data_IF_768442421217
#
_entry.id   IF_768442421217
#
_cell.length_a   1.000
_cell.length_b   1.000
_cell.length_c   1.000
_cell.angle_alpha   90.00
_cell.angle_beta   90.00
_cell.angle_gamma   90.00
#
_symmetry.space_group_name_H-M   'P 1'
#
loop_
_entity.id
_entity.type
_entity.pdbx_description
1 polymer ?
#
# COMPACT_ATOMS: atom_id res chain seq x y z
N UNK A 1 26.94 -14.65 9.18
CA UNK A 1 25.60 -14.81 8.96
C UNK A 1 25.06 -14.02 8.11
N UNK A 2 24.83 -14.22 6.39
CA UNK A 2 24.44 -12.91 5.40
C UNK A 2 23.06 -13.29 6.21
N UNK A 3 22.23 -12.14 6.28
CA UNK A 3 20.82 -11.91 5.83
C UNK A 3 20.24 -11.08 4.67
N UNK A 4 19.37 -11.78 3.72
CA UNK A 4 19.32 -11.30 2.78
C UNK A 4 17.58 -10.73 3.22
N UNK A 5 17.28 -9.96 2.76
CA UNK A 5 15.87 -9.15 2.73
C UNK A 5 15.70 -8.07 3.07
N UNK A 6 14.59 -7.20 2.50
CA UNK A 6 14.52 -5.63 3.18
C UNK A 6 14.97 -4.80 4.49
N UNK A 7 15.80 -4.20 4.51
CA UNK A 7 16.47 -3.19 5.23
C UNK A 7 16.38 -2.36 5.58
N UNK A 8 16.09 -1.31 6.27
CA UNK A 8 15.81 -1.32 7.43
C UNK A 8 14.47 -1.59 7.29
N UNK A 9 13.67 -2.20 8.31
CA UNK A 9 12.12 -2.54 8.64
C UNK A 9 11.46 -1.20 8.64
N UNK A 10 11.47 0.02 8.82
CA UNK A 10 11.27 1.23 8.89
C UNK A 10 11.30 2.14 7.50
N UNK A 11 10.39 1.94 6.53
CA UNK A 11 10.52 2.35 5.02
C UNK A 11 9.13 2.82 4.67
N UNK A 12 8.44 3.77 5.77
CA UNK A 12 7.50 3.70 5.48
C UNK A 12 6.93 5.03 4.22
N UNK A 13 5.66 5.08 3.86
CA UNK A 13 5.73 5.79 2.59
C UNK A 13 4.14 6.81 2.91
N UNK A 14 4.08 7.52 2.05
CA UNK A 14 2.75 8.54 2.30
C UNK A 14 2.24 8.49 0.71
N UNK A 15 1.11 8.48 0.47
CA UNK A 15 -0.01 8.90 -0.91
C UNK A 15 -1.14 9.31 -0.14
N UNK A 16 -1.46 10.18 -1.39
CA UNK A 16 -3.11 11.08 -1.52
C UNK A 16 -3.91 9.73 -2.12
N UNK A 17 -5.13 9.86 -1.67
CA UNK A 17 -6.15 9.39 -2.59
C UNK A 17 -6.66 9.91 -4.12
N UNK A 18 -6.54 9.28 -4.70
CA UNK A 18 -6.72 10.26 -6.34
C UNK A 18 -5.73 10.59 -7.12
N UNK A 19 -4.54 10.65 -6.16
CA UNK A 19 -3.28 10.99 -7.05
C UNK A 19 -2.08 9.50 -7.49
N UNK A 20 -1.26 10.07 -8.33
CA UNK A 20 -0.43 8.92 -8.85
C UNK A 20 0.74 8.97 -7.50
N UNK A 21 0.98 7.83 -7.09
CA UNK A 21 1.35 7.22 -6.07
C UNK A 21 3.08 6.54 -6.37
N UNK A 22 3.85 7.49 -6.26
CA UNK A 22 4.85 6.86 -6.56
C UNK A 22 6.20 6.70 -4.85
N UNK A 23 5.80 5.48 -5.05
CA UNK A 23 6.39 4.93 -3.89
C UNK A 23 7.80 4.21 -4.11
N UNK A 24 8.96 5.60 -3.78
CA UNK A 24 10.74 5.05 -3.77
C UNK A 24 10.59 3.34 -3.67
N UNK A 25 11.47 3.09 -4.40
CA UNK A 25 12.53 1.84 -4.11
C UNK A 25 12.61 1.31 -2.40
N UNK A 26 12.55 -0.10 -2.31
CA UNK A 26 12.50 -0.35 -0.71
C UNK A 26 14.34 -0.85 -0.72
N UNK A 27 14.87 -0.83 0.11
CA UNK A 27 16.19 -1.01 0.28
C UNK A 27 16.02 -2.41 1.05
N UNK A 28 17.41 -2.94 0.92
CA UNK A 28 17.58 -3.97 1.75
C UNK A 28 19.23 -4.90 0.77
N UNK A 29 19.47 -5.89 1.71
CA UNK A 29 20.40 -6.53 0.97
C UNK A 29 19.87 -7.74 -0.04
N UNK A 30 20.58 -7.82 -1.05
CA UNK A 30 20.34 -9.19 -2.07
C UNK A 30 19.06 -9.51 -2.35
N UNK A 31 18.06 -8.38 -2.40
CA UNK A 31 16.69 -8.48 -3.13
C UNK A 31 16.73 -9.05 -3.96
N UNK A 32 15.51 -9.52 -4.67
CA UNK A 32 15.51 -10.04 -5.94
C UNK A 32 14.51 -10.08 -6.65
N UNK A 33 14.19 -10.00 -8.17
CA UNK A 33 12.95 -9.45 -8.80
C UNK A 33 12.13 -10.57 -8.55
N UNK A 34 12.10 -11.58 -7.62
CA UNK A 34 10.90 -12.88 -7.33
C UNK A 34 10.59 -12.34 -6.23
N UNK A 35 11.22 -11.39 -5.17
CA UNK A 35 10.90 -10.99 -4.04
C UNK A 35 9.45 -9.93 -4.68
N UNK A 36 8.41 -10.32 -4.07
CA UNK A 36 6.86 -9.44 -3.39
C UNK A 36 6.62 -8.63 -2.56
N UNK A 37 5.96 -7.53 -2.86
CA UNK A 37 5.35 -6.78 -1.76
C UNK A 37 4.22 -6.49 -1.93
N UNK A 38 3.30 -6.30 -1.06
CA UNK A 38 1.71 -6.27 -0.58
C UNK A 38 1.42 -5.06 0.60
N UNK A 39 0.60 -4.44 0.61
CA UNK A 39 -0.15 -3.62 1.28
C UNK A 39 -1.23 -4.33 1.68
N UNK A 40 -1.30 -4.81 3.26
CA UNK A 40 -2.43 -5.32 3.34
C UNK A 40 -3.08 -4.52 4.78
N UNK A 41 -4.29 -4.57 4.68
CA UNK A 41 -4.96 -3.90 6.28
C UNK A 41 -4.16 -4.00 7.63
N UNK A 42 -4.14 -3.36 8.19
CA UNK A 42 -3.88 -3.49 9.82
C UNK A 42 -3.69 -4.46 10.54
N UNK A 43 -4.96 -4.65 10.12
CA UNK A 43 -5.61 -6.43 10.95
C UNK A 43 -5.46 -7.30 10.22
N UNK A 44 -4.80 -7.22 9.22
CA UNK A 44 -3.59 -8.31 9.09
C UNK A 44 -4.68 -9.28 7.74
N UNK A 45 -3.34 -10.01 6.78
CA UNK A 45 -4.38 -10.86 5.48
C UNK A 45 -4.74 -10.50 4.84
N UNK A 46 -5.57 -9.01 4.45
CA UNK A 46 -6.57 -8.61 3.60
C UNK A 46 -5.77 -7.53 2.61
N UNK A 47 -6.32 -7.43 1.92
CA UNK A 47 -6.13 -6.61 0.51
C UNK A 47 -7.10 -5.66 0.72
N UNK A 48 -6.68 -4.46 1.15
CA UNK A 48 -7.46 -3.22 1.14
C UNK A 48 -8.30 -2.84 0.04
N UNK A 49 -9.38 -2.27 -0.21
CA UNK A 49 -9.93 -1.85 -1.32
C UNK A 49 -9.69 -0.99 -2.00
N UNK A 50 -9.79 -0.85 -3.16
CA UNK A 50 -8.94 0.55 -3.92
C UNK A 50 -7.92 0.74 -4.00
N UNK A 51 -7.17 -0.43 -3.75
CA UNK A 51 -6.08 -0.37 -4.17
C UNK A 51 -5.62 -1.30 -5.48
N UNK A 52 -4.66 -0.27 -6.56
CA UNK A 52 -4.26 -1.13 -7.71
C UNK A 52 -3.75 -2.79 -7.53
N UNK A 53 -3.68 -3.66 -8.35
CA UNK A 53 -3.78 -4.51 -8.69
C UNK A 53 -3.48 -5.75 -6.96
N UNK A 54 -4.79 -5.43 -6.47
CA UNK A 54 -5.03 -5.68 -5.36
C UNK A 54 -3.95 -5.39 -4.22
N UNK A 55 -3.21 -4.28 -3.87
CA UNK A 55 -2.06 -3.76 -3.29
C UNK A 55 -1.32 -4.55 -3.20
N UNK A 56 -0.93 -5.49 -4.46
CA UNK A 56 0.89 -6.06 -4.99
C UNK A 56 1.47 -4.62 -5.78
N UNK A 57 2.90 -4.63 -5.23
CA UNK A 57 3.65 -3.91 -5.60
C UNK A 57 4.82 -4.40 -6.56
N UNK A 58 4.88 -4.12 -7.84
CA UNK A 58 5.84 -4.77 -8.51
C UNK A 58 6.69 -3.65 -8.88
N UNK A 59 7.97 -4.68 -9.34
CA UNK A 59 9.00 -3.70 -9.92
C UNK A 59 8.59 -3.26 -10.92
N UNK A 60 8.98 -1.78 -10.95
CA UNK A 60 9.09 -0.72 -11.70
C UNK A 60 9.96 -0.97 -13.21
N UNK A 61 9.08 -1.96 -14.84
CA UNK A 61 9.44 -2.22 -15.50
C UNK A 61 10.53 -1.12 -16.21
N UNK A 62 9.95 0.32 -16.24
CA UNK A 62 9.92 1.36 -16.71
C UNK A 62 11.20 1.96 -16.63
N UNK A 63 12.28 1.54 -14.91
CA UNK A 63 12.57 2.28 -14.41
C UNK A 63 14.13 2.03 -15.19
N UNK A 64 15.25 3.04 -15.50
CA UNK A 64 16.25 2.70 -15.90
C UNK A 64 17.48 2.52 -15.51
N UNK A 65 17.32 1.75 -14.32
CA UNK A 65 17.83 0.87 -13.38
C UNK A 65 17.74 0.08 -13.22
N UNK A 66 18.60 -1.21 -12.79
CA UNK A 66 18.19 -2.86 -12.40
C UNK A 66 16.87 -2.55 -11.97
N UNK A 67 15.99 -4.14 -12.01
CA UNK A 67 14.79 -3.93 -11.69
C UNK A 67 14.91 -4.63 -10.03
N UNK A 68 15.32 -3.87 -9.55
CA UNK A 68 15.88 -4.10 -7.67
C UNK A 68 15.14 -2.55 -6.81
N UNK A 69 14.33 -2.48 -7.63
CA UNK A 69 13.14 -1.61 -6.70
C UNK A 69 11.93 -1.86 -6.93
N UNK A 70 11.31 -2.36 -5.87
CA UNK A 70 9.25 -2.62 -5.97
C UNK A 70 8.84 -1.38 -5.34
N UNK A 71 8.52 -0.96 -6.15
CA UNK A 71 7.61 0.57 -6.51
C UNK A 71 5.91 0.70 -6.70
N UNK A 72 5.20 1.43 -5.99
CA UNK A 72 3.71 1.46 -6.46
C UNK A 72 3.69 2.05 -8.04
N UNK A 73 4.84 2.01 -8.77
CA UNK A 73 4.63 2.43 -10.18
C UNK A 73 4.01 3.73 -10.26
N UNK A 74 3.48 4.01 -11.33
CA UNK A 74 2.44 5.38 -11.59
C UNK A 74 0.81 4.94 -11.36
N UNK A 75 0.81 4.54 -10.78
CA UNK A 75 -0.67 3.99 -10.24
C UNK A 75 -1.62 4.90 -9.56
N UNK A 76 -2.33 5.04 -10.26
CA UNK A 76 -3.67 5.77 -9.03
C UNK A 76 -4.35 5.02 -7.92
N UNK A 77 -4.03 5.72 -6.56
CA UNK A 77 -4.30 4.76 -5.18
C UNK A 77 -5.82 5.76 -5.30
N UNK A 78 -6.60 4.81 -5.00
CA UNK A 78 -7.82 5.57 -4.78
C UNK A 78 -8.82 4.87 -3.23
N UNK A 79 -8.06 4.16 -3.17
CA UNK A 79 -7.86 3.48 -1.22
C UNK A 79 -8.41 5.22 -0.58
N UNK A 80 -9.36 4.72 0.68
CA UNK A 80 -9.29 5.13 1.85
C UNK A 80 -8.18 5.90 2.30
N UNK A 81 -8.54 6.97 3.05
CA UNK A 81 -7.52 7.32 4.12
C UNK A 81 -7.68 6.26 5.17
N UNK A 82 -6.35 6.28 5.56
CA UNK A 82 -5.54 5.56 6.62
C UNK A 82 -4.15 4.81 6.33
N UNK A 83 -4.36 3.98 7.69
CA UNK A 83 -3.05 3.32 7.65
C UNK A 83 -3.19 1.93 7.13
N UNK A 84 -1.85 1.51 6.47
CA UNK A 84 -2.05 0.12 6.03
C UNK A 84 -0.44 -0.61 6.32
N UNK A 85 -0.59 -1.67 6.06
CA UNK A 85 1.00 -2.43 6.15
C UNK A 85 1.54 -2.66 4.80
N UNK A 86 2.45 -2.27 5.04
CA UNK A 86 3.92 -2.41 3.80
C UNK A 86 4.60 -3.79 3.87
N UNK A 87 3.82 -5.27 3.71
CA UNK A 87 4.42 -6.59 4.15
C UNK A 87 5.26 -6.85 2.46
N UNK A 88 6.16 -7.79 2.66
CA UNK A 88 7.08 -8.32 1.76
C UNK A 88 7.30 -9.96 2.32
N UNK A 89 7.23 -10.42 1.01
CA UNK A 89 7.42 -11.83 0.82
C UNK A 89 8.44 -12.75 -0.05
N UNK A 90 9.60 -13.26 0.18
CA UNK A 90 10.70 -13.66 -0.46
C UNK A 90 10.38 -14.51 -1.58
N UNK A 91 10.56 -14.75 -2.39
CA UNK A 91 10.69 -15.17 -4.07
C UNK A 91 11.70 -16.51 -4.06
N UNK A 92 12.41 -16.76 -2.90
CA UNK A 92 12.87 -17.77 -2.52
C UNK A 92 11.75 -19.09 -1.60
N UNK A 93 11.04 -18.33 -0.99
CA UNK A 93 10.00 -19.43 -0.62
C UNK A 93 9.42 -20.63 -1.64
N UNK A 94 9.36 -21.93 -1.09
CA UNK A 94 8.94 -22.39 -1.93
C UNK A 94 7.07 -22.56 -2.60
N UNK A 95 6.39 -22.14 -1.83
CA UNK A 95 5.01 -22.17 -1.87
C UNK A 95 5.03 -20.57 -2.67
N UNK A 96 5.71 -19.27 -2.72
CA UNK A 96 5.64 -18.53 -3.28
C UNK A 96 4.77 -17.66 -3.06
N UNK A 97 4.50 -16.38 -3.12
CA UNK A 97 4.28 -15.31 -2.85
C UNK A 97 2.87 -15.18 -2.97
N UNK A 98 1.57 -16.02 -2.81
CA UNK A 98 0.70 -15.79 -3.69
C UNK A 98 -0.89 -15.51 -2.59
N UNK A 99 -0.78 -15.24 -1.66
CA UNK A 99 -1.77 -14.80 -0.45
C UNK A 99 -1.10 -13.81 0.31
N UNK A 100 -1.94 -13.11 0.75
CA UNK A 100 -1.69 -12.08 1.75
C UNK A 100 -1.31 -12.60 2.99
N UNK A 101 -1.27 -13.67 2.98
CA UNK A 101 -0.57 -14.42 4.27
C UNK A 101 0.69 -14.78 4.03
N UNK A 102 1.02 -14.93 2.62
CA UNK A 102 2.41 -15.27 2.60
C UNK A 102 3.35 -13.78 2.59
N UNK A 103 2.98 -12.72 2.77
CA UNK A 103 3.72 -11.36 3.14
C UNK A 103 4.31 -11.39 4.88
N UNK A 104 4.49 -11.60 5.27
CA UNK A 104 5.28 -12.26 6.75
C UNK A 104 6.23 -11.06 7.34
N UNK A 105 6.71 -10.61 6.26
CA UNK A 105 7.87 -9.21 7.12
C UNK A 105 7.01 -7.96 6.97
N UNK A 106 6.74 -7.13 7.64
CA UNK A 106 6.55 -6.11 7.73
C UNK A 106 7.90 -4.60 7.96
N UNK A 107 7.49 -3.92 6.69
CA UNK A 107 8.66 -3.41 6.23
C UNK A 107 8.62 -1.78 6.92
N UNK A 108 7.13 -1.40 7.41
CA UNK A 108 6.91 0.10 7.44
C UNK A 108 5.19 0.43 7.20
N UNK A 109 4.94 1.37 7.42
CA UNK A 109 3.34 1.92 6.97
C UNK A 109 3.44 2.26 5.84
N UNK A 110 2.01 2.07 5.19
CA UNK A 110 1.76 2.99 3.96
C UNK A 110 0.62 3.53 4.63
N UNK A 111 0.70 4.96 4.56
CA UNK A 111 -0.20 5.94 4.93
C UNK A 111 -0.81 6.73 3.93
N UNK A 112 -2.24 6.87 3.80
CA UNK A 112 -3.13 7.28 2.57
C UNK A 112 -3.77 8.59 3.63
N UNK A 113 -3.26 9.97 2.98
CA UNK A 113 -4.42 10.84 3.07
C UNK A 113 -5.26 11.12 2.20
N UNK A 114 -6.51 11.02 2.83
CA UNK A 114 -8.47 11.32 2.26
C UNK A 114 -8.99 11.57 3.07
N UNK A 115 -9.91 11.28 2.03
CA UNK A 115 -11.25 10.78 3.23
C UNK A 115 -11.31 9.54 3.28
N UNK A 116 -12.12 9.17 4.81
CA UNK A 116 -12.43 7.96 5.20
C UNK A 116 -13.50 8.07 6.43
N UNK A 117 -14.57 7.30 6.48
CA UNK A 117 -14.94 5.67 4.91
C UNK A 117 -15.26 6.37 4.40
N UNK A 118 -15.18 5.95 3.01
CA UNK A 118 -15.21 6.58 1.20
C UNK A 118 -17.02 6.64 1.27
N UNK A 119 -17.51 6.62 2.37
CA UNK A 119 -19.26 6.33 1.80
C UNK A 119 -19.50 7.58 2.93
N UNK A 120 -19.36 9.16 2.81
CA UNK A 120 -20.11 9.71 3.38
C UNK A 120 -20.78 10.85 3.18
N UNK A 121 -22.19 9.74 2.14
CA UNK A 121 -23.25 10.76 2.04
C UNK A 121 -24.38 10.96 3.18
N UNK A 122 -25.00 11.93 2.51
CA UNK A 122 -25.94 12.53 3.50
C UNK A 122 -26.96 12.73 2.74
N UNK A 123 -28.61 12.48 3.48
CA UNK A 123 -29.71 12.48 2.94
C UNK A 123 -30.23 13.83 3.64
N UNK A 124 -30.70 14.67 2.94
CA UNK A 124 -31.78 15.66 3.27
C UNK A 124 -32.64 15.58 3.34
N UNK A 125 -33.79 16.30 4.02
CA UNK A 125 -35.47 16.31 3.95
C UNK A 125 -35.62 17.81 3.79
N UNK A 126 -36.76 17.28 1.98
CA UNK A 126 -36.75 19.01 1.51
C UNK A 126 -37.74 19.87 2.39
N UNK A 127 -37.12 20.81 2.75
CA UNK A 127 -38.22 21.79 3.76
C UNK A 127 -37.67 21.66 4.89
N UNK A 128 -36.47 21.31 5.24
CA UNK A 128 -36.16 21.54 6.45
C UNK A 128 -34.47 22.02 6.75
N UNK A 129 -34.32 23.05 7.76
CA UNK A 129 -32.70 23.69 7.39
C UNK A 129 -31.95 22.40 7.60
N UNK A 130 -30.93 22.25 7.10
CA UNK A 130 -30.22 21.13 7.72
C UNK A 130 -28.03 21.84 7.64
N UNK A 131 -27.35 21.43 8.02
CA UNK A 131 -26.04 21.67 8.66
C UNK A 131 -25.23 20.19 7.96
N UNK A 132 -24.10 20.51 6.93
CA UNK A 132 -23.16 19.33 6.61
C UNK A 132 -22.39 19.77 7.17
N UNK A 133 -22.17 18.31 7.72
CA UNK A 133 -20.81 18.38 8.61
C UNK A 133 -19.45 18.02 7.67
N UNK A 134 -18.56 18.47 8.55
CA UNK A 134 -17.26 18.16 7.55
C UNK A 134 -16.87 16.82 7.33
N UNK A 135 -16.18 16.57 6.42
CA UNK A 135 -15.55 15.25 5.59
C UNK A 135 -15.03 14.55 6.21
N UNK A 136 -15.19 13.27 6.68
CA UNK A 136 -14.01 12.89 7.45
C UNK A 136 -12.69 12.12 6.45
N UNK A 137 -11.38 11.99 7.47
CA UNK A 137 -10.48 11.21 6.55
C UNK A 137 -9.51 11.48 7.61
N UNK A 138 -8.08 11.22 6.84
CA UNK A 138 -6.75 11.20 7.54
C UNK A 138 -6.39 12.63 6.48
N UNK A 139 -5.58 12.94 7.34
CA UNK A 139 -4.88 13.95 6.95
C UNK A 139 -3.40 14.19 6.67
#
# INVERSE_FOLDING_TARGET
>A
MLVVGPSPLEQDRTCIAGRTCNAERIRGQSLRASDRLQILATGGGTVPLRFPMNGLILPDLNASQPPSGMGLGSEIVSAPGGLYRLCWCSGLKPSGCLRGTDFQTDLGAMTILGVSPLQQDRTCISGRVWAVDSLLGLE
#
